data_IF_224342314624
#
_entry.id   IF_224342314624
#
_cell.length_a   1.000
_cell.length_b   1.000
_cell.length_c   1.000
_cell.angle_alpha   90.00
_cell.angle_beta   90.00
_cell.angle_gamma   90.00
#
_symmetry.space_group_name_H-M   'P 1'
#
loop_
_entity.id
_entity.type
_entity.pdbx_description
1 polymer ?
#
# COMPACT_ATOMS: atom_id res chain seq x y z
N UNK A 1 16.22 8.26 7.76
CA UNK A 1 14.62 8.03 6.84
C UNK A 1 14.03 7.30 7.52
N UNK A 2 12.79 7.73 8.17
CA UNK A 2 11.63 7.20 8.76
C UNK A 2 10.58 7.40 7.11
N UNK A 3 10.90 5.97 6.28
CA UNK A 3 10.37 5.32 5.36
C UNK A 3 10.00 4.36 4.86
N UNK A 4 8.64 4.19 4.47
CA UNK A 4 8.16 2.83 4.31
C UNK A 4 8.36 2.21 3.12
N UNK A 5 8.90 1.39 2.64
CA UNK A 5 8.68 1.29 1.15
C UNK A 5 8.53 -0.30 1.03
N UNK A 6 7.41 -0.28 -0.56
CA UNK A 6 7.34 -1.40 -1.20
C UNK A 6 7.77 -1.86 -2.42
N UNK A 7 8.44 -2.85 -2.81
CA UNK A 7 9.21 -3.33 -4.10
C UNK A 7 9.62 -4.90 -4.52
N UNK A 8 9.43 -5.19 -5.74
CA UNK A 8 9.46 -6.37 -6.00
C UNK A 8 8.36 -7.10 -5.69
N UNK A 9 8.64 -8.86 -5.13
CA UNK A 9 7.77 -9.93 -4.60
C UNK A 9 7.54 -9.77 -3.44
N UNK A 10 6.67 -9.09 -3.03
CA UNK A 10 6.90 -7.93 -2.46
C UNK A 10 7.61 -7.78 -1.04
N UNK A 11 8.95 -7.21 -1.02
CA UNK A 11 9.57 -6.75 -0.21
C UNK A 11 8.93 -5.97 0.48
N UNK A 12 8.72 -5.42 2.28
CA UNK A 12 8.41 -4.80 2.56
C UNK A 12 9.41 -4.17 3.44
N UNK A 13 9.63 -2.89 3.80
CA UNK A 13 10.53 -2.42 4.79
C UNK A 13 9.29 -1.02 5.39
N UNK A 14 9.18 -1.62 6.73
CA UNK A 14 8.71 -0.58 7.44
C UNK A 14 9.09 0.68 8.00
N UNK A 15 9.09 1.64 8.53
CA UNK A 15 9.25 3.20 9.17
C UNK A 15 9.70 3.00 9.86
N UNK A 16 9.87 1.36 10.72
CA UNK A 16 10.85 1.65 12.23
C UNK A 16 12.29 0.72 11.01
N UNK A 17 12.17 0.26 10.39
CA UNK A 17 13.16 -0.60 9.13
C UNK A 17 13.21 -2.04 9.85
N UNK A 18 11.97 -2.07 10.07
CA UNK A 18 12.00 -3.92 9.56
C UNK A 18 11.62 -4.39 8.28
N UNK A 19 12.17 -5.36 7.90
CA UNK A 19 12.26 -5.96 6.50
C UNK A 19 11.95 -7.57 6.62
N UNK A 20 11.05 -7.75 5.84
CA UNK A 20 10.16 -9.12 5.66
C UNK A 20 9.63 -8.78 4.28
N UNK A 21 8.99 -10.19 4.22
CA UNK A 21 8.61 -10.63 2.80
C UNK A 21 7.17 -11.56 3.17
N UNK A 22 6.02 -11.14 2.21
CA UNK A 22 4.92 -11.32 2.81
C UNK A 22 4.12 -11.64 1.10
N UNK A 23 3.71 -12.96 1.00
CA UNK A 23 3.26 -13.32 -0.45
C UNK A 23 1.58 -13.39 0.05
N UNK A 24 0.65 -12.46 0.26
CA UNK A 24 -0.54 -12.85 0.81
C UNK A 24 -1.15 -12.07 -0.74
N UNK A 25 -2.54 -12.48 -1.23
CA UNK A 25 -2.64 -12.52 -2.23
C UNK A 25 -4.85 -12.16 -1.92
N UNK A 26 -4.61 -10.57 -1.25
CA UNK A 26 -5.80 -9.99 -1.34
C UNK A 26 -5.65 -8.42 -1.22
N UNK A 27 -6.31 -7.52 -0.99
CA UNK A 27 -5.86 -5.97 -0.28
C UNK A 27 -5.42 -6.55 1.02
N UNK A 28 -4.62 -5.69 1.40
CA UNK A 28 -4.18 -5.27 2.98
C UNK A 28 -4.01 -3.74 2.90
N UNK A 29 -4.32 -3.44 4.66
CA UNK A 29 -3.92 -1.87 4.66
C UNK A 29 -2.01 -1.91 5.16
N UNK A 30 -1.53 -1.12 3.95
CA UNK A 30 -0.76 -0.71 4.35
C UNK A 30 -0.26 0.17 5.09
N UNK A 31 -1.02 1.43 5.15
CA UNK A 31 -0.87 2.56 6.08
C UNK A 31 -2.23 2.55 6.68
N UNK A 32 -2.54 3.31 8.13
CA UNK A 32 -3.54 3.57 8.66
C UNK A 32 -2.85 3.98 9.94
N UNK A 33 -3.84 5.16 10.02
CA UNK A 33 -4.00 6.13 10.81
C UNK A 33 -4.54 5.21 12.23
N UNK A 34 -4.16 5.38 13.23
CA UNK A 34 -4.76 4.80 14.69
C UNK A 34 -4.84 5.86 16.23
N UNK A 35 -5.54 5.91 16.82
CA UNK A 35 -5.77 6.49 18.16
C UNK A 35 -6.55 7.89 17.40
N UNK A 36 -6.94 8.79 18.58
CA UNK A 36 -7.53 10.01 18.38
C UNK A 36 -6.40 11.19 17.46
N UNK A 37 -6.73 11.75 16.72
CA UNK A 37 -5.86 12.68 16.28
C UNK A 37 -6.13 14.29 16.69
N UNK A 38 -5.10 15.18 16.61
CA UNK A 38 -5.06 16.41 16.41
C UNK A 38 -6.22 17.09 15.57
N UNK A 39 -6.78 18.31 16.57
CA UNK A 39 -7.72 18.79 15.65
C UNK A 39 -7.34 19.03 14.50
N UNK A 40 -8.28 19.01 13.57
CA UNK A 40 -7.68 19.62 11.86
C UNK A 40 -7.39 18.10 11.32
N UNK A 41 -6.57 17.32 11.63
CA UNK A 41 -5.62 16.45 11.03
C UNK A 41 -6.66 15.22 10.50
N UNK A 42 -6.24 15.21 9.66
CA UNK A 42 -7.69 14.07 8.96
C UNK A 42 -7.05 12.92 9.28
N UNK A 43 -7.74 11.06 9.05
CA UNK A 43 -6.91 10.10 9.27
C UNK A 43 -6.69 9.73 7.55
N UNK A 44 -5.63 8.95 7.78
CA UNK A 44 -4.93 8.59 6.30
C UNK A 44 -5.11 7.01 6.13
N UNK A 45 -5.71 6.36 5.23
CA UNK A 45 -5.69 5.09 4.88
C UNK A 45 -4.98 4.50 3.77
N UNK A 46 -4.10 3.87 3.92
CA UNK A 46 -3.37 3.18 2.23
C UNK A 46 -3.40 1.56 2.27
N UNK A 47 -4.36 1.28 1.18
CA UNK A 47 -4.23 -0.17 0.87
C UNK A 47 -3.95 -0.21 -0.28
N UNK A 48 -3.56 -1.57 -0.12
CA UNK A 48 -2.52 -2.16 -1.13
C UNK A 48 -2.93 -3.26 -1.54
N UNK A 49 -3.57 -3.58 -2.79
CA UNK A 49 -3.52 -4.93 -3.93
C UNK A 49 -2.50 -5.69 -4.17
N UNK A 50 -2.58 -6.75 -3.97
CA UNK A 50 -1.27 -7.68 -4.33
C UNK A 50 -2.26 -8.71 -5.43
N UNK A 51 -1.61 -8.88 -6.46
CA UNK A 51 -1.43 -10.07 -7.55
C UNK A 51 -0.74 -10.78 -7.73
N UNK A 52 -1.07 -12.11 -8.24
CA UNK A 52 -0.22 -12.48 -8.87
C UNK A 52 0.18 -12.44 -10.46
N UNK A 53 1.33 -12.42 -10.68
CA UNK A 53 2.34 -12.11 -12.12
C UNK A 53 1.55 -13.18 -12.84
N UNK A 54 1.00 -12.50 -14.21
CA UNK A 54 0.23 -13.50 -15.02
C UNK A 54 1.49 -14.72 -15.31
N UNK A 55 2.59 -14.83 -15.61
CA UNK A 55 3.74 -16.02 -15.78
C UNK A 55 3.88 -16.47 -14.55
N UNK A 56 2.86 -16.75 -13.66
CA UNK A 56 2.67 -17.44 -12.26
C UNK A 56 4.25 -17.16 -10.87
N UNK A 57 3.71 -18.04 -9.92
CA UNK A 57 4.82 -17.81 -8.99
C UNK A 57 4.80 -16.75 -8.53
N UNK A 58 5.30 -15.69 -8.54
CA UNK A 58 5.14 -14.04 -7.72
C UNK A 58 4.35 -13.58 -7.64
N UNK A 59 3.43 -12.94 -6.40
CA UNK A 59 3.23 -11.65 -6.24
C UNK A 59 3.78 -10.59 -5.75
N UNK A 60 3.07 -9.32 -6.35
CA UNK A 60 3.49 -8.47 -6.70
C UNK A 60 2.12 -7.06 -6.35
N UNK A 61 2.72 -6.20 -5.38
CA UNK A 61 1.83 -4.89 -5.03
C UNK A 61 1.70 -4.16 -6.55
N UNK A 62 0.33 -4.34 -7.18
CA UNK A 62 -0.58 -4.11 -8.11
C UNK A 62 -1.12 -2.60 -8.38
N UNK A 63 -1.84 -2.37 -7.07
CA UNK A 63 -2.21 -1.32 -7.15
C UNK A 63 -2.42 -0.66 -5.29
N UNK A 64 -2.22 0.85 -5.19
CA UNK A 64 -2.46 1.45 -4.09
C UNK A 64 -3.27 2.75 -4.19
N UNK A 65 -3.73 2.89 -3.26
CA UNK A 65 -5.40 3.19 -2.84
C UNK A 65 -5.36 3.81 -1.65
N UNK A 66 -5.19 5.49 -1.38
CA UNK A 66 -4.82 6.79 -0.66
C UNK A 66 -6.53 7.01 -0.62
N UNK A 67 -6.58 6.86 0.88
CA UNK A 67 -8.21 7.72 1.62
C UNK A 67 -7.64 8.61 2.46
N UNK A 68 -8.03 10.03 2.07
CA UNK A 68 -7.47 11.31 2.78
C UNK A 68 -7.94 12.14 2.68
N UNK A 69 -8.51 13.40 3.17
CA UNK A 69 -9.58 14.18 2.60
C UNK A 69 -10.62 14.28 2.65
N UNK A 70 -11.10 13.33 2.31
CA UNK A 70 -12.64 12.85 1.79
C UNK A 70 -12.11 12.64 0.48
N UNK A 71 -11.02 12.54 -0.29
CA UNK A 71 -10.41 11.94 -1.39
C UNK A 71 -10.40 10.28 -1.81
N UNK A 72 -10.82 9.93 -2.61
CA UNK A 72 -10.24 8.15 -2.77
C UNK A 72 -9.18 8.46 -4.02
N UNK A 73 -7.45 8.40 -4.31
CA UNK A 73 -6.68 8.18 -5.02
C UNK A 73 -6.42 6.83 -5.85
N UNK A 74 -6.64 6.18 -6.68
CA UNK A 74 -6.17 5.21 -6.86
C UNK A 74 -4.75 5.06 -7.97
N UNK A 75 -3.95 4.06 -7.37
CA UNK A 75 -2.44 4.24 -8.63
C UNK A 75 -2.60 2.60 -8.80
N UNK A 76 -3.10 2.29 -10.22
CA UNK A 76 -2.76 0.93 -11.04
C UNK A 76 -1.91 1.00 -12.02
N UNK A 77 -1.35 0.10 -11.82
CA UNK A 77 -0.51 -0.13 -12.89
C UNK A 77 -1.32 -0.85 -14.51
N UNK A 78 -0.58 -0.18 -15.17
CA UNK A 78 -1.18 -0.33 -16.72
C UNK A 78 -2.93 0.87 -16.77
N UNK A 79 -3.01 1.30 -16.14
CA UNK A 79 -4.32 2.61 -15.92
C UNK A 79 -3.69 3.56 -17.24
N UNK A 80 -4.30 3.46 -18.04
CA UNK A 80 -4.09 4.25 -19.24
C UNK A 80 -5.20 5.58 -19.39
N UNK A 81 -5.15 6.89 -19.38
CA UNK A 81 -6.44 7.46 -19.66
C UNK A 81 -6.63 7.51 -20.44
N UNK A 82 -7.77 7.26 -21.06
CA UNK A 82 -8.68 7.61 -22.12
C UNK A 82 -8.76 8.93 -22.34
#
# INVERSE_FOLDING_TARGET
>A
SEQCSIYGDPHYLTFDGFSYRFQGRMTYILIKTVDVLPDGVEPLLVEGRNKIHPSGSSIFLHEVVTTVYGYKVQFQAGLELV
#
